data_IF_357549936326
#
_entry.id   IF_357549936326
#
_cell.length_a   1.000
_cell.length_b   1.000
_cell.length_c   1.000
_cell.angle_alpha   90.00
_cell.angle_beta   90.00
_cell.angle_gamma   90.00
#
_symmetry.space_group_name_H-M   'P 1'
#
loop_
_entity.id
_entity.type
_entity.pdbx_description
1 polymer ?
#
# COMPACT_ATOMS: atom_id res chain seq x y z
N UNK A 1 11.42 -17.32 30.18
CA UNK A 1 11.90 -16.29 30.35
C UNK A 1 11.29 -14.89 30.28
N UNK A 2 10.76 -14.09 30.64
CA UNK A 2 10.07 -12.84 31.03
C UNK A 2 10.41 -11.91 30.14
N UNK A 3 9.82 -11.89 29.07
CA UNK A 3 10.21 -10.39 27.93
C UNK A 3 9.96 -9.52 28.96
N UNK A 4 11.19 -8.52 28.09
CA UNK A 4 11.28 -7.20 28.85
C UNK A 4 10.20 -6.16 28.40
N UNK A 5 10.02 -5.24 29.08
CA UNK A 5 8.73 -4.38 28.58
C UNK A 5 8.98 -3.58 27.32
N UNK A 6 10.16 -3.42 27.17
CA UNK A 6 10.32 -2.18 25.83
C UNK A 6 10.50 -3.11 24.08
N UNK A 7 10.70 -4.53 24.25
CA UNK A 7 10.53 -6.12 23.81
C UNK A 7 9.02 -5.94 23.57
N UNK A 8 8.14 -5.93 24.88
CA UNK A 8 7.00 -6.01 24.42
C UNK A 8 6.17 -4.94 23.53
N UNK A 9 6.36 -3.86 23.85
CA UNK A 9 6.03 -2.55 23.48
C UNK A 9 6.65 -2.78 21.72
N UNK A 10 7.53 -3.30 21.21
CA UNK A 10 8.21 -3.28 19.90
C UNK A 10 7.17 -3.88 19.30
N UNK A 11 7.08 -5.12 20.02
CA UNK A 11 6.09 -6.86 19.33
C UNK A 11 4.58 -6.12 19.06
N UNK A 12 4.19 -4.91 19.64
CA UNK A 12 2.59 -4.58 20.07
C UNK A 12 2.94 -3.52 19.12
N UNK A 13 3.83 -2.85 18.90
CA UNK A 13 4.01 -1.92 17.45
C UNK A 13 4.50 -2.66 16.66
N UNK A 14 4.43 -3.33 16.20
CA UNK A 14 5.32 -4.44 14.45
C UNK A 14 3.61 -4.94 14.30
N UNK A 15 3.10 -5.67 15.39
CA UNK A 15 1.82 -6.26 15.26
C UNK A 15 0.59 -5.03 14.66
N UNK A 16 0.79 -3.92 15.63
CA UNK A 16 -0.34 -3.45 14.94
C UNK A 16 -0.03 -2.56 13.83
N UNK A 17 1.29 -1.93 13.21
CA UNK A 17 1.80 -1.52 12.02
C UNK A 17 1.44 -2.37 10.92
N UNK A 18 1.60 -4.19 10.87
CA UNK A 18 1.41 -5.26 10.01
C UNK A 18 -0.06 -5.45 10.01
N UNK A 19 -0.73 -5.21 10.86
CA UNK A 19 -2.19 -5.21 10.45
C UNK A 19 -3.20 -4.20 10.24
N UNK A 20 -2.47 -3.00 10.40
CA UNK A 20 -2.66 -1.22 9.62
C UNK A 20 -2.49 -1.64 7.91
N UNK A 21 -1.06 -1.98 7.92
CA UNK A 21 -0.81 -1.92 6.54
C UNK A 21 -1.45 -3.25 5.68
N UNK A 22 -1.79 -4.10 6.03
CA UNK A 22 -2.68 -5.54 5.57
C UNK A 22 -4.13 -4.98 4.97
N UNK A 23 -4.85 -3.99 6.30
CA UNK A 23 -6.31 -3.63 6.58
C UNK A 23 -6.13 -2.48 4.97
N UNK A 24 -5.18 -1.65 4.73
CA UNK A 24 -4.84 -0.71 3.19
C UNK A 24 -5.17 -1.08 2.39
N UNK A 25 -3.97 -2.13 2.83
CA UNK A 25 -3.93 -3.16 1.04
C UNK A 25 -5.11 -3.54 0.70
N UNK A 26 -5.99 -4.04 1.64
CA UNK A 26 -7.23 -4.24 1.56
C UNK A 26 -7.98 -3.70 0.83
N UNK A 27 -8.52 -2.55 1.75
CA UNK A 27 -9.36 -1.21 1.54
C UNK A 27 -8.90 -0.74 0.32
N UNK A 28 -7.82 -0.30 -0.25
CA UNK A 28 -7.35 -0.02 -1.27
C UNK A 28 -7.49 -1.40 -2.93
N UNK A 29 -7.62 -2.50 -3.07
CA UNK A 29 -8.36 -3.43 -3.50
C UNK A 29 -9.53 -3.34 -3.52
N UNK A 30 -10.75 -3.72 -2.83
CA UNK A 30 -12.20 -3.74 -2.85
C UNK A 30 -12.08 -2.02 -3.43
N UNK A 31 -11.95 -0.96 -2.99
CA UNK A 31 -11.92 0.54 -3.38
C UNK A 31 -11.69 0.39 -5.03
N UNK A 32 -10.96 0.11 -5.28
CA UNK A 32 -10.19 -0.01 -7.05
C UNK A 32 -11.24 -1.17 -7.73
N UNK A 33 -11.30 -2.47 -7.27
CA UNK A 33 -12.61 -3.30 -7.84
C UNK A 33 -13.71 -2.80 -7.76
N UNK A 34 -13.80 -1.88 -6.91
CA UNK A 34 -15.86 -1.38 -6.65
C UNK A 34 -15.53 -0.15 -7.96
N UNK A 35 -14.69 0.49 -8.21
CA UNK A 35 -14.46 1.27 -9.47
C UNK A 35 -14.87 0.51 -11.05
N UNK A 36 -13.72 -0.95 -11.18
CA UNK A 36 -14.26 -1.70 -12.49
C UNK A 36 -14.92 -2.65 -12.25
N UNK A 37 -15.35 -3.07 -11.12
CA UNK A 37 -16.59 -3.67 -11.02
C UNK A 37 -17.57 -4.18 -9.55
N UNK A 38 -18.42 -2.95 -9.96
CA UNK A 38 -19.07 -2.72 -9.12
C UNK A 38 -19.98 -3.40 -8.58
N UNK A 39 -20.51 -4.85 -9.49
CA UNK A 39 -21.46 -5.85 -8.96
C UNK A 39 -20.56 -7.26 -8.25
N UNK A 40 -19.31 -7.29 -8.17
CA UNK A 40 -18.93 -8.26 -7.78
C UNK A 40 -17.63 -8.17 -6.96
N UNK A 41 -17.49 -7.60 -5.84
CA UNK A 41 -16.68 -6.74 -4.98
C UNK A 41 -17.15 -8.15 -3.99
N UNK A 42 -15.69 -8.68 -3.63
CA UNK A 42 -15.53 -10.05 -2.22
C UNK A 42 -15.55 -8.89 -1.10
N UNK A 43 -15.87 -9.68 -0.21
CA UNK A 43 -15.27 -9.83 0.96
C UNK A 43 -14.40 -9.33 2.02
N UNK A 44 -13.84 -8.05 2.86
CA UNK A 44 -12.34 -8.55 3.48
C UNK A 44 -11.90 -9.57 3.74
N UNK A 45 -12.69 -10.94 4.16
CA UNK A 45 -12.63 -11.83 4.84
C UNK A 45 -11.94 -12.85 4.08
N UNK A 46 -12.70 -12.69 2.51
CA UNK A 46 -12.68 -13.57 1.41
C UNK A 46 -10.63 -12.93 0.45
N UNK A 47 -10.59 -11.79 0.24
CA UNK A 47 -9.55 -11.48 0.03
C UNK A 47 -8.28 -11.98 0.65
N UNK A 48 -7.85 -11.50 2.70
CA UNK A 48 -7.37 -11.95 3.08
C UNK A 48 -7.38 -13.39 3.16
N UNK A 49 -8.34 -14.41 3.13
CA UNK A 49 -8.08 -15.87 3.48
C UNK A 49 -7.58 -16.28 1.95
N UNK A 50 -7.98 -15.55 0.28
CA UNK A 50 -7.13 -15.95 -0.26
C UNK A 50 -5.95 -15.03 -1.08
N UNK A 51 -5.07 -13.66 0.11
CA UNK A 51 -3.75 -13.72 -0.02
C UNK A 51 -3.27 -14.31 1.10
N UNK A 52 -3.45 -14.44 1.85
CA UNK A 52 -2.95 -15.12 3.29
C UNK A 52 -2.96 -16.66 2.80
N UNK A 53 -3.12 -17.57 1.69
CA UNK A 53 -3.21 -18.60 1.19
C UNK A 53 -3.59 -18.94 -0.48
N UNK A 54 -2.50 -18.34 -1.24
CA UNK A 54 -3.08 -17.91 -2.46
C UNK A 54 -3.67 -19.84 -3.12
N UNK A 55 -2.96 -20.79 -2.69
CA UNK A 55 -2.95 -21.97 -2.97
C UNK A 55 -3.99 -22.85 -2.91
N UNK A 56 -4.33 -22.31 -1.35
CA UNK A 56 -5.61 -23.50 -0.82
C UNK A 56 -7.20 -22.75 -2.24
N UNK A 57 -8.29 -23.89 -1.92
CA UNK A 57 -9.43 -23.49 -2.53
C UNK A 57 -9.92 -22.19 -1.94
N UNK A 58 -10.28 -21.45 -2.92
CA UNK A 58 -10.93 -19.62 -2.63
C UNK A 58 -12.21 -19.87 -2.63
N UNK A 59 -13.05 -18.68 -2.24
CA UNK A 59 -14.25 -18.09 -2.43
C UNK A 59 -14.61 -17.66 -4.06
N UNK A 60 -13.35 -16.77 -4.04
CA UNK A 60 -13.31 -15.79 -5.25
C UNK A 60 -13.14 -16.83 -6.54
N UNK A 61 -13.80 -16.11 -7.54
CA UNK A 61 -14.13 -16.56 -8.76
C UNK A 61 -12.83 -16.19 -9.28
N UNK A 62 -12.55 -16.72 -10.70
CA UNK A 62 -10.98 -16.26 -11.46
C UNK A 62 -11.19 -14.78 -11.76
N UNK A 63 -12.13 -14.04 -12.24
CA UNK A 63 -11.67 -12.67 -12.83
C UNK A 63 -11.23 -12.12 -11.62
N UNK A 64 -12.62 -12.34 -10.05
CA UNK A 64 -12.18 -11.81 -9.00
C UNK A 64 -10.47 -11.98 -8.49
N UNK A 65 -10.08 -13.08 -8.49
CA UNK A 65 -8.45 -13.25 -8.30
C UNK A 65 -7.77 -12.72 -9.07
N UNK A 66 -7.97 -12.47 -10.70
CA UNK A 66 -6.91 -11.61 -11.52
C UNK A 66 -7.18 -10.56 -10.76
N UNK A 67 -8.29 -9.49 -10.40
CA UNK A 67 -8.17 -7.98 -10.92
C UNK A 67 -8.09 -7.85 -9.09
N UNK A 68 -7.76 -9.06 -8.16
CA UNK A 68 -7.62 -8.49 -6.62
C UNK A 68 -6.06 -8.73 -6.95
N UNK A 69 -5.45 -9.09 -7.80
CA UNK A 69 -3.71 -9.61 -7.99
C UNK A 69 -3.60 -8.82 -7.93
N UNK A 70 -3.95 -8.17 -9.50
CA UNK A 70 -3.59 -6.92 -10.59
C UNK A 70 -3.72 -5.70 -9.44
N UNK A 71 -4.50 -5.13 -8.54
CA UNK A 71 -4.81 -4.33 -7.79
C UNK A 71 -3.63 -4.44 -6.44
N UNK A 72 -3.52 -5.39 -6.06
CA UNK A 72 -2.37 -5.51 -5.46
C UNK A 72 -1.05 -5.06 -5.71
N UNK A 73 -0.66 -5.67 -6.85
CA UNK A 73 0.66 -5.73 -7.35
C UNK A 73 0.63 -3.70 -8.04
N UNK A 74 -0.15 -3.46 -8.48
CA UNK A 74 -0.78 -1.86 -8.31
C UNK A 74 -0.46 -0.95 -7.23
N UNK A 75 -0.74 -1.48 -5.94
CA UNK A 75 -0.61 -1.02 -4.67
C UNK A 75 0.95 -1.14 -4.36
N UNK A 76 1.36 -2.29 -5.05
CA UNK A 76 3.38 -2.10 -4.18
C UNK A 76 3.83 -1.73 -4.92
N UNK A 77 3.64 -1.17 -6.12
CA UNK A 77 4.38 -0.51 -7.33
C UNK A 77 4.25 1.09 -6.66
N UNK A 78 3.07 1.80 -6.66
CA UNK A 78 2.67 2.82 -5.86
C UNK A 78 3.20 3.31 -4.41
N UNK A 79 3.46 1.99 -3.70
CA UNK A 79 3.47 2.34 -2.25
C UNK A 79 5.56 2.19 -2.48
N UNK A 80 6.03 1.20 -3.12
CA UNK A 80 7.23 1.22 -3.64
C UNK A 80 8.27 2.69 -4.48
N UNK A 81 7.19 3.36 -5.02
CA UNK A 81 8.14 4.42 -6.13
C UNK A 81 7.36 5.61 -4.62
N UNK A 82 6.40 5.74 -4.38
CA UNK A 82 6.47 6.73 -3.05
C UNK A 82 7.63 6.57 -2.06
N UNK A 83 7.75 5.40 -1.27
CA UNK A 83 9.01 5.27 -0.54
C UNK A 83 10.38 5.70 -1.21
N UNK A 84 10.37 5.54 -2.24
CA UNK A 84 11.63 5.83 -2.97
C UNK A 84 12.04 7.27 -3.37
N UNK A 85 10.59 7.86 -3.44
CA UNK A 85 10.77 9.23 -3.45
C UNK A 85 10.78 9.87 -2.34
N UNK A 86 10.38 9.05 -1.48
CA UNK A 86 10.64 9.72 0.10
C UNK A 86 11.98 9.83 0.61
N UNK A 87 12.67 8.84 0.32
CA UNK A 87 13.61 8.54 0.74
C UNK A 87 15.47 9.19 -0.36
N UNK A 88 14.57 10.05 -1.41
CA UNK A 88 15.51 10.66 -2.67
C UNK A 88 15.04 12.33 -1.87
N UNK A 89 13.88 12.15 -1.41
CA UNK A 89 13.13 13.70 -1.20
C UNK A 89 14.08 14.39 0.28
N UNK A 90 13.79 13.71 1.52
CA UNK A 90 14.58 13.48 2.42
C UNK A 90 16.38 13.51 2.34
N UNK A 91 17.07 12.94 1.38
CA UNK A 91 18.37 13.29 1.00
C UNK A 91 18.62 14.04 0.20
N UNK A 92 17.95 14.63 -0.75
CA UNK A 92 17.93 16.16 -1.44
C UNK A 92 17.47 17.02 -0.34
N UNK A 93 16.88 17.20 0.68
CA UNK A 93 16.21 17.99 1.51
C UNK A 93 17.61 18.37 2.57
N UNK A 94 18.64 17.03 2.83
CA UNK A 94 19.44 17.45 3.87
C UNK A 94 20.55 18.19 3.28
N UNK A 95 20.80 17.89 1.75
CA UNK A 95 21.46 18.40 0.90
C UNK A 95 21.51 19.64 0.67
N UNK A 96 20.20 20.64 0.96
CA UNK A 96 19.73 21.83 0.77
C UNK A 96 20.12 22.04 -1.00
N UNK A 97 19.56 20.79 -1.68
CA UNK A 97 18.71 20.97 -2.64
C UNK A 97 17.59 21.18 -3.57
N UNK A 98 16.74 20.65 -2.30
CA UNK A 98 15.10 21.16 -2.49
C UNK A 98 14.87 21.43 -0.95
N UNK A 99 13.97 22.39 -0.58
CA UNK A 99 13.28 22.92 0.00
C UNK A 99 11.84 22.67 0.64
N UNK A 100 11.11 22.08 0.12
CA UNK A 100 9.45 21.58 -0.01
C UNK A 100 9.18 20.40 -0.77
N UNK A 101 8.24 19.80 -0.90
CA UNK A 101 7.79 18.70 -1.65
C UNK A 101 7.05 19.20 -2.97
N UNK A 102 6.97 20.35 -2.82
CA UNK A 102 6.48 21.37 -4.34
C UNK A 102 7.65 21.28 -4.87
N UNK A 103 9.00 21.92 -4.77
CA UNK A 103 9.94 21.92 -5.82
C UNK A 103 10.95 20.56 -5.62
N UNK A 104 10.18 19.16 -5.36
CA UNK A 104 10.96 17.90 -5.63
C UNK A 104 9.78 17.56 -6.47
N UNK A 105 8.48 17.56 -6.24
CA UNK A 105 7.48 17.02 -7.43
C UNK A 105 8.15 17.91 -8.60
N UNK A 106 8.22 19.23 -8.78
CA UNK A 106 8.73 19.96 -10.11
C UNK A 106 9.73 19.37 -10.92
N UNK A 107 10.74 19.20 -10.17
CA UNK A 107 12.17 18.49 -10.36
C UNK A 107 12.12 17.02 -10.91
N UNK A 108 11.00 15.94 -10.16
CA UNK A 108 11.42 14.04 -10.43
C UNK A 108 9.77 14.36 -10.76
N UNK A 109 8.62 14.66 -10.93
CA UNK A 109 7.47 14.43 -10.93
C UNK A 109 6.79 15.61 -12.19
N UNK A 110 6.96 16.78 -12.84
CA UNK A 110 6.77 17.61 -13.33
C UNK A 110 5.07 17.68 -13.74
N UNK A 111 4.98 15.76 -14.50
CA UNK A 111 3.52 16.13 -14.75
C UNK A 111 2.62 15.67 -13.83
N UNK A 112 3.12 15.41 -12.67
CA UNK A 112 1.84 15.54 -11.21
C UNK A 112 1.72 16.68 -10.74
N UNK A 113 1.90 18.01 -11.14
CA UNK A 113 1.34 19.20 -10.78
C UNK A 113 -0.37 19.21 -10.52
N UNK A 114 -0.71 20.03 -9.46
CA UNK A 114 -1.86 20.17 -8.78
C UNK A 114 -2.63 21.26 -9.86
N UNK A 115 -1.51 22.22 -10.81
CA UNK A 115 -2.11 23.41 -11.84
C UNK A 115 -2.38 22.66 -13.28
N UNK A 116 -2.30 21.22 -13.68
CA UNK A 116 -2.28 20.91 -14.89
C UNK A 116 -3.87 20.23 -15.22
N UNK A 117 -4.05 20.98 -16.60
CA UNK A 117 -5.53 20.85 -16.93
C UNK A 117 -6.24 19.65 -17.22
#
# INVERSE_FOLDING_TARGET
>A
MTMNPFEQSRQQLLHYLTSNAEQEVIDYIRQEMQHDAPDSIPTEEELFAFFQSPDEPTELDTYQQMLATDKLLEYAEISLRTLCDLIRYQQLKELGIVHSAKEFIQLFHPDEQEDTP
#
